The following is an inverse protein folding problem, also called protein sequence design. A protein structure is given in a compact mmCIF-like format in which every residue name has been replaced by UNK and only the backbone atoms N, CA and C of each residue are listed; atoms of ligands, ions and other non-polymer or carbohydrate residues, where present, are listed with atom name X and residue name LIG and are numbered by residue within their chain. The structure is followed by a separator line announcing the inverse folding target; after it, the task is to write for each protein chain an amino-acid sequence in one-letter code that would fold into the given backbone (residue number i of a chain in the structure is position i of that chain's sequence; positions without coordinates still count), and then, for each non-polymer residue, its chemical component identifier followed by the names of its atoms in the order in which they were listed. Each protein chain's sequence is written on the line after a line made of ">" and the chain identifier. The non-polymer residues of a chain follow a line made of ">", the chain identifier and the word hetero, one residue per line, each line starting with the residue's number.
data_IF_100970072513
#
_entry.id   IF_100970072513
#
_cell.length_a   1.000
_cell.length_b   1.000
_cell.length_c   1.000
_cell.angle_alpha   90.00
_cell.angle_beta   90.00
_cell.angle_gamma   90.00
#
_symmetry.space_group_name_H-M   'P 1'
#
loop_
_entity.id
_entity.type
_entity.pdbx_description
1 polymer ?
#
# COMPACT_ATOMS: atom_id res chain seq x y z
N UNK A 1 -16.55 3.18 -26.50
CA UNK A 1 -15.64 3.19 -25.37
C UNK A 1 -14.75 1.94 -24.84
N UNK A 2 -13.82 1.28 -25.18
CA UNK A 2 -12.95 0.07 -25.29
C UNK A 2 -12.66 0.20 -23.56
N UNK A 3 -13.45 -1.23 -22.83
CA UNK A 3 -12.94 -1.40 -21.88
C UNK A 3 -11.37 -1.80 -21.30
N UNK A 4 -10.67 -1.41 -21.35
CA UNK A 4 -9.22 -1.98 -21.33
C UNK A 4 -9.47 -3.04 -20.13
N UNK A 5 -9.13 -4.68 -20.74
CA UNK A 5 -8.60 -5.58 -20.09
C UNK A 5 -7.96 -5.72 -19.19
N UNK A 6 -7.70 -6.54 -18.00
CA UNK A 6 -6.44 -6.73 -17.13
C UNK A 6 -4.98 -6.39 -17.53
N UNK A 7 -4.72 -5.57 -16.83
CA UNK A 7 -2.99 -5.28 -17.35
C UNK A 7 -2.27 -6.16 -16.90
N UNK A 8 -1.86 -7.30 -17.53
CA UNK A 8 -0.08 -7.89 -16.40
C UNK A 8 0.66 -7.20 -16.77
N UNK A 9 1.01 -6.41 -17.93
CA UNK A 9 1.96 -5.38 -18.22
C UNK A 9 2.48 -4.12 -16.91
N UNK A 10 0.91 -3.98 -16.32
CA UNK A 10 1.08 -3.37 -15.24
C UNK A 10 1.42 -3.95 -14.04
N UNK A 11 0.90 -4.84 -13.40
CA UNK A 11 1.48 -5.77 -12.60
C UNK A 11 2.68 -5.44 -12.03
N UNK A 12 3.61 -6.01 -13.59
CA UNK A 12 5.17 -6.04 -13.79
C UNK A 12 5.86 -4.88 -13.41
N UNK A 13 5.22 -3.93 -14.15
CA UNK A 13 5.86 -2.36 -13.96
C UNK A 13 5.56 -2.04 -12.47
N UNK A 14 4.21 -2.17 -11.93
CA UNK A 14 4.26 -1.41 -10.64
C UNK A 14 5.16 -2.36 -9.26
N UNK A 15 5.51 -3.86 -9.89
CA UNK A 15 6.31 -4.75 -9.10
C UNK A 15 7.95 -3.83 -9.09
N UNK A 16 8.22 -3.71 -10.78
CA UNK A 16 9.53 -3.06 -10.75
C UNK A 16 10.20 -1.80 -9.99
N UNK A 17 8.89 -1.49 -9.52
CA UNK A 17 9.31 0.23 -8.80
C UNK A 17 9.29 -0.30 -7.45
N UNK A 18 8.21 -1.03 -6.94
CA UNK A 18 8.62 -1.80 -5.49
C UNK A 18 9.95 -2.46 -5.07
N UNK A 19 10.63 -2.88 -6.37
CA UNK A 19 11.75 -3.99 -5.91
C UNK A 19 12.75 -2.89 -6.43
N UNK A 20 12.55 -1.68 -6.88
CA UNK A 20 13.70 -0.94 -6.88
C UNK A 20 14.28 0.00 -5.87
N UNK A 21 13.35 -0.04 -4.64
CA UNK A 21 13.33 0.61 -3.53
C UNK A 21 13.27 -0.58 -2.22
N UNK A 22 12.85 -1.78 -2.35
CA UNK A 22 13.51 -2.93 -1.22
C UNK A 22 14.79 -3.85 -1.39
N UNK A 23 15.32 -4.17 -0.63
CA UNK A 23 16.04 -5.06 -0.95
C UNK A 23 15.91 -6.26 -0.25
N UNK A 24 15.99 -7.56 -0.93
CA UNK A 24 15.42 -8.82 -1.03
C UNK A 24 14.12 -8.79 -1.20
N UNK A 25 13.29 -8.42 -2.35
CA UNK A 25 12.54 -8.39 -2.37
C UNK A 25 11.75 -10.03 -2.81
N UNK A 26 11.93 -11.32 -3.21
CA UNK A 26 10.69 -12.85 -3.48
C UNK A 26 10.30 -13.01 -2.10
N UNK A 27 9.95 -11.76 -1.46
CA UNK A 27 9.48 -12.16 0.13
C UNK A 27 8.14 -11.51 -0.22
N UNK A 28 7.41 -10.57 -0.27
CA UNK A 28 6.30 -9.81 -0.94
C UNK A 28 5.77 -9.72 -1.42
N UNK A 29 4.53 -10.33 -1.02
CA UNK A 29 2.84 -10.32 -1.86
C UNK A 29 2.61 -8.27 -1.65
N UNK A 30 1.84 -7.90 -3.02
CA UNK A 30 2.00 -6.90 -3.43
C UNK A 30 0.61 -6.48 -3.56
N UNK A 31 0.20 -5.04 -3.33
CA UNK A 31 -1.24 -5.07 -3.67
C UNK A 31 -0.97 -3.43 -3.97
N UNK A 32 -1.67 -2.87 -5.20
CA UNK A 32 -1.89 -1.12 -5.17
C UNK A 32 -3.11 -0.87 -4.94
N UNK A 33 -2.99 0.39 -4.05
CA UNK A 33 -4.37 1.31 -3.64
C UNK A 33 -4.14 2.73 -3.18
N UNK A 34 -5.23 2.84 -3.96
CA UNK A 34 -5.10 4.39 -3.32
C UNK A 34 -5.32 4.80 -2.33
N UNK A 35 -5.21 5.98 -1.56
CA UNK A 35 -5.33 6.72 -0.21
C UNK A 35 -4.14 7.73 0.08
N UNK A 36 -4.42 8.57 1.34
CA UNK A 36 -3.67 9.62 2.03
C UNK A 36 -2.62 9.32 2.91
N UNK A 37 -2.37 10.08 2.72
CA UNK A 37 -0.68 10.45 4.07
C UNK A 37 -0.85 11.20 5.20
N UNK A 38 -0.97 11.37 6.63
CA UNK A 38 -0.50 12.16 7.12
C UNK A 38 0.30 12.09 8.18
N UNK A 39 0.63 13.25 8.36
CA UNK A 39 1.44 13.29 9.80
C UNK A 39 0.85 14.12 10.94
N UNK A 40 0.83 12.95 12.13
CA UNK A 40 0.81 13.13 13.02
C UNK A 40 1.95 14.80 13.72
N UNK A 41 3.08 14.79 13.45
CA UNK A 41 3.82 15.44 13.83
C UNK A 41 4.56 16.11 13.36
N UNK A 42 4.35 17.73 13.15
CA UNK A 42 5.20 18.43 11.49
C UNK A 42 6.58 17.76 11.50
N UNK A 43 7.15 17.35 10.48
CA UNK A 43 8.49 17.20 10.03
C UNK A 43 8.03 15.35 9.68
N UNK A 44 7.60 14.50 9.74
CA UNK A 44 7.37 13.20 9.88
C UNK A 44 7.36 12.86 8.27
N UNK A 45 8.10 11.60 7.95
CA UNK A 45 8.03 11.16 6.68
C UNK A 45 7.19 10.60 5.95
N UNK A 46 5.57 11.06 6.66
CA UNK A 46 4.54 11.28 6.08
C UNK A 46 4.23 12.35 5.49
N UNK A 47 4.89 13.64 6.21
CA UNK A 47 4.29 14.94 4.91
C UNK A 47 4.95 14.62 3.59
N UNK A 48 6.23 13.82 3.52
CA UNK A 48 6.60 13.91 2.00
C UNK A 48 5.39 12.49 1.05
N UNK A 49 4.63 12.24 1.59
CA UNK A 49 3.59 10.71 1.56
C UNK A 49 2.52 11.29 1.04
N UNK A 50 2.09 12.61 1.67
CA UNK A 50 0.44 13.51 1.53
C UNK A 50 0.24 13.92 0.20
N UNK A 51 1.41 14.07 -0.76
CA UNK A 51 1.22 14.46 -2.09
C UNK A 51 0.89 12.61 -3.21
N UNK A 52 0.95 11.58 -2.86
CA UNK A 52 1.09 10.61 -3.23
C UNK A 52 -0.53 10.12 -3.89
N UNK A 53 -1.34 10.09 -3.18
CA UNK A 53 -2.86 9.81 -4.05
C UNK A 53 -2.64 7.94 -3.61
N UNK A 54 -1.09 7.66 -3.90
CA UNK A 54 -1.76 5.99 -4.69
C UNK A 54 -0.26 5.40 -4.10
N UNK A 55 -0.55 4.15 -3.24
CA UNK A 55 0.64 3.36 -2.73
C UNK A 55 0.19 2.03 -3.24
N UNK A 56 2.06 1.41 -3.46
CA UNK A 56 2.19 0.31 -3.23
C UNK A 56 2.21 -0.73 -1.56
N UNK A 57 1.64 -1.61 -1.49
CA UNK A 57 1.61 -2.02 -0.71
C UNK A 57 2.20 -3.59 -0.14
N UNK A 58 3.34 -3.41 -0.34
CA UNK A 58 4.37 -5.45 -0.02
C UNK A 58 3.77 -5.41 1.55
N UNK A 59 3.87 -6.73 1.47
CA UNK A 59 3.35 -7.67 3.08
C UNK A 59 4.31 -8.71 2.71
N UNK A 60 4.32 -9.11 3.83
CA UNK A 60 5.41 -10.77 4.40
C UNK A 60 4.85 -11.01 5.62
N UNK A 61 4.69 -12.36 5.47
CA UNK A 61 3.94 -13.13 6.80
C UNK A 61 5.46 -13.26 7.79
N UNK A 62 6.39 -13.84 7.24
CA UNK A 62 7.76 -14.37 7.99
C UNK A 62 9.24 -13.42 7.91
N UNK A 63 9.52 -12.43 8.77
CA UNK A 63 8.69 -11.91 10.00
C UNK A 63 7.64 -11.09 9.44
N UNK A 64 6.61 -10.54 9.94
CA UNK A 64 5.49 -10.14 9.59
C UNK A 64 5.80 -8.40 9.59
N UNK A 65 5.54 -8.31 8.19
CA UNK A 65 6.12 -6.83 7.71
C UNK A 65 4.68 -6.57 6.57
N UNK A 66 5.00 -4.91 6.56
CA UNK A 66 4.39 -4.46 5.56
C UNK A 66 5.39 -3.45 5.26
N UNK A 67 5.65 -3.22 4.16
CA UNK A 67 5.97 -1.85 3.53
C UNK A 67 5.02 -0.96 2.42
N UNK A 68 4.53 0.36 2.83
CA UNK A 68 3.79 1.49 1.93
C UNK A 68 4.91 2.41 1.50
N UNK A 69 5.01 1.87 0.08
CA UNK A 69 6.00 2.39 -0.55
C UNK A 69 4.78 3.76 -1.99
N UNK A 70 4.97 5.25 -1.66
CA UNK A 70 4.20 6.02 -2.51
C UNK A 70 5.10 6.13 -3.68
N UNK A 71 4.17 6.34 -4.84
CA UNK A 71 4.92 6.32 -6.26
C UNK A 71 3.82 7.19 -7.21
N UNK A 72 4.31 7.98 -7.89
CA UNK A 72 3.32 8.44 -9.39
C UNK A 72 2.73 7.54 -10.27
N UNK A 73 1.25 7.66 -10.54
CA UNK A 73 1.00 6.52 -11.40
C UNK A 73 1.08 6.89 -13.13
N UNK A 74 1.41 8.10 -13.02
CA UNK A 74 1.97 9.24 -14.03
C UNK A 74 3.24 8.71 -14.56
N UNK A 75 3.72 8.58 -13.94
CA UNK A 75 5.24 8.06 -14.18
C UNK A 75 5.94 6.67 -13.76
N UNK A 76 5.37 6.60 -12.98
CA UNK A 76 5.56 5.28 -12.24
C UNK A 76 6.96 5.27 -11.78
N UNK A 77 7.19 6.24 -10.62
CA UNK A 77 8.63 6.23 -9.98
C UNK A 77 7.75 6.93 -8.93
N UNK A 78 9.02 6.06 -7.56
CA UNK A 78 8.86 6.53 -6.32
C UNK A 78 8.53 8.13 -5.79
N UNK A 79 7.91 8.23 -4.71
CA UNK A 79 7.49 9.44 -4.59
C UNK A 79 8.24 9.90 -3.39
N UNK A 80 8.19 9.28 -2.66
CA UNK A 80 9.33 9.13 -1.65
C UNK A 80 9.70 7.85 -0.95
N UNK A 81 10.90 7.76 0.36
CA UNK A 81 10.97 6.78 0.41
C UNK A 81 10.14 5.53 1.40
N UNK A 82 10.00 4.43 1.04
CA UNK A 82 9.26 3.05 1.86
C UNK A 82 9.26 3.43 3.34
N UNK A 83 8.49 3.37 3.92
CA UNK A 83 7.78 3.13 5.36
C UNK A 83 7.78 1.56 5.35
N UNK A 84 8.59 1.06 6.08
CA UNK A 84 8.23 -0.22 7.10
C UNK A 84 7.71 -0.19 8.15
N UNK A 85 6.42 -0.98 8.31
CA UNK A 85 5.53 -1.39 9.54
C UNK A 85 5.13 -2.67 9.99
N UNK A 86 5.56 -3.04 11.00
CA UNK A 86 5.44 -3.90 11.71
C UNK A 86 5.33 -3.75 13.08
N UNK A 87 5.39 -4.84 14.14
CA UNK A 87 4.68 -5.57 15.42
C UNK A 87 5.50 -4.09 16.72
N UNK A 88 6.73 -3.50 15.80
CA UNK A 88 7.28 -3.13 16.71
C UNK A 88 6.84 -1.37 16.43
N UNK A 89 6.73 -1.03 15.40
CA UNK A 89 6.54 -0.01 15.18
C UNK A 89 5.05 0.86 14.91
N UNK A 90 4.40 -0.26 15.05
CA UNK A 90 2.94 0.04 14.51
C UNK A 90 2.33 0.62 16.03
N UNK A 91 1.94 2.11 15.89
CA UNK A 91 1.40 2.58 16.92
C UNK A 91 -0.17 1.95 16.89
N UNK A 92 -1.40 2.17 15.69
CA UNK A 92 -2.17 2.14 16.18
C UNK A 92 -2.60 1.50 14.62
N UNK A 93 -3.18 0.09 13.96
CA UNK A 93 -4.09 -0.26 12.70
C UNK A 93 -5.27 -1.00 12.97
N UNK A 94 -5.82 -0.53 12.33
CA UNK A 94 -7.52 -1.15 12.39
C UNK A 94 -8.46 -0.81 10.74
N UNK A 95 -8.97 -2.19 10.68
CA UNK A 95 -10.06 -1.95 10.00
C UNK A 95 -11.10 -0.78 10.08
N UNK A 96 -11.22 0.05 8.51
CA UNK A 96 -12.32 1.35 9.39
C UNK A 96 -13.60 0.70 8.47
N UNK A 97 -13.58 -0.17 7.46
CA UNK A 97 -14.36 -0.70 6.90
C UNK A 97 -13.74 -2.44 5.98
N UNK A 98 -14.27 -2.92 5.78
CA UNK A 98 -14.28 -4.09 4.88
C UNK A 98 -13.18 -3.91 4.01
N UNK A 99 -12.72 -2.67 3.65
CA UNK A 99 -12.31 -1.99 2.04
C UNK A 99 -11.20 -1.43 2.27
N UNK A 100 -10.89 -0.38 3.56
CA UNK A 100 -10.20 0.52 4.19
C UNK A 100 -9.93 0.35 5.71
N UNK A 101 -8.24 0.96 5.49
CA UNK A 101 -7.84 0.30 6.61
C UNK A 101 -6.94 2.05 7.28
N UNK A 102 -6.80 2.17 8.09
CA UNK A 102 -5.90 3.15 9.06
C UNK A 102 -4.21 2.26 9.91
N UNK A 103 -3.51 3.17 9.45
CA UNK A 103 -2.07 2.95 9.99
C UNK A 103 -1.46 3.91 10.37
N UNK A 104 -0.96 4.08 12.27
CA UNK A 104 -0.13 4.98 12.52
C UNK A 104 0.95 4.11 12.97
N UNK A 105 2.19 4.88 13.13
CA UNK A 105 3.45 4.78 13.15
C UNK A 105 3.83 5.23 14.00
N UNK A 106 4.82 4.68 14.98
CA UNK A 106 5.76 5.51 16.27
C UNK A 106 6.26 6.71 15.78
N UNK A 107 6.72 6.80 14.47
CA UNK A 107 7.51 7.87 13.50
C UNK A 107 6.42 9.32 13.49
N UNK A 108 5.31 8.65 13.82
CA UNK A 108 4.12 9.74 13.68
C UNK A 108 3.42 10.13 11.97
N UNK A 109 3.85 8.97 11.15
CA UNK A 109 3.31 8.34 9.76
C UNK A 109 2.10 7.51 10.28
N UNK A 110 1.22 8.29 9.00
CA UNK A 110 -0.47 8.33 9.36
C UNK A 110 -0.91 8.02 8.17
N UNK A 111 -1.23 6.55 7.54
CA UNK A 111 -2.05 6.06 6.41
C UNK A 111 -3.09 5.78 6.24
N UNK A 112 -4.11 6.08 5.42
CA UNK A 112 -5.62 5.83 4.76
C UNK A 112 -5.16 5.65 3.53
N UNK A 113 -5.38 4.17 3.64
CA UNK A 113 -5.78 3.24 2.41
C UNK A 113 -6.88 2.57 1.83
N UNK A 114 -7.66 2.79 0.77
CA UNK A 114 -8.50 1.96 0.42
C UNK A 114 -8.15 0.64 -0.53
N UNK A 115 -8.26 -0.25 0.01
CA UNK A 115 -7.91 -1.52 -0.56
C UNK A 115 -9.43 -2.13 -1.69
N UNK A 116 -8.67 -2.11 -2.62
CA UNK A 116 -9.58 -2.86 -3.65
C UNK A 116 -9.53 -3.45 -4.83
N UNK A 117 -10.18 -4.89 -4.77
CA UNK A 117 -9.54 -6.09 -5.68
C UNK A 117 -9.59 -6.05 -7.18
N UNK A 118 -10.22 -4.56 -7.62
CA UNK A 118 -10.35 -3.82 -9.07
C UNK A 118 -9.72 -2.56 -8.93
N UNK A 119 -8.92 -2.13 -9.56
CA UNK A 119 -8.82 -0.48 -9.29
C UNK A 119 -8.17 0.15 -10.94
N UNK A 120 -8.55 1.21 -10.67
CA UNK A 120 -8.36 1.93 -12.54
C UNK A 120 -7.08 2.89 -11.90
N UNK A 121 -5.59 2.54 -12.87
CA UNK A 121 -4.48 3.46 -12.52
C UNK A 121 -4.38 4.11 -13.69
N UNK A 122 -4.17 5.70 -13.12
CA UNK A 122 -4.20 6.60 -14.31
C UNK A 122 -3.34 6.63 -14.93
N UNK A 123 -2.14 6.06 -15.53
CA UNK A 123 -1.20 5.78 -15.99
C UNK A 123 -0.75 7.04 -17.32
N UNK A 124 0.17 6.99 -17.39
CA UNK A 124 0.86 7.93 -18.97
C UNK A 124 0.12 6.90 -20.01
N UNK A 125 -0.27 5.95 -19.87
CA UNK A 125 -0.81 4.95 -21.50
C UNK A 125 -2.47 5.45 -20.67
N UNK A 126 -2.90 5.90 -20.00
CA UNK A 126 -4.50 6.33 -19.56
C UNK A 126 -5.08 5.36 -18.78
N UNK A 127 -5.98 5.32 -18.19
CA UNK A 127 -6.85 4.51 -17.09
C UNK A 127 -6.21 3.06 -17.42
N UNK A 128 -5.43 2.42 -16.65
CA UNK A 128 -5.10 0.67 -16.74
C UNK A 128 -6.24 0.03 -15.77
N UNK A 129 -6.32 -1.00 -15.93
CA UNK A 129 -7.56 -1.64 -14.83
C UNK A 129 -6.46 -2.51 -14.58
N UNK A 130 -6.37 -2.80 -12.72
CA UNK A 130 -5.70 -3.56 -12.29
C UNK A 130 -6.38 -4.84 -11.21
N UNK A 131 -6.45 -6.15 -11.86
CA UNK A 131 -6.91 -7.18 -11.13
C UNK A 131 -5.74 -7.27 -10.10
N UNK A 132 -6.32 -7.63 -8.92
CA UNK A 132 -5.34 -8.00 -7.61
C UNK A 132 -6.43 -8.61 -6.95
N UNK A 133 -7.43 -9.08 -7.00
CA UNK A 133 -8.43 -9.85 -6.05
C UNK A 133 -7.79 -11.20 -5.07
N UNK A 134 -6.84 -11.91 -6.04
CA UNK A 134 -5.91 -12.93 -4.92
C UNK A 134 -5.79 -12.32 -3.74
N UNK A 135 -4.69 -11.32 -4.50
CA UNK A 135 -3.35 -10.41 -3.76
C UNK A 135 -4.12 -9.97 -2.38
N UNK A 136 -5.47 -9.23 -2.58
CA UNK A 136 -6.04 -8.18 -1.77
C UNK A 136 -6.71 -9.16 -0.70
N UNK A 137 -7.31 -10.59 -1.09
CA UNK A 137 -7.85 -11.49 -0.22
C UNK A 137 -6.88 -11.95 0.82
N UNK A 138 -5.48 -12.38 0.12
CA UNK A 138 -4.46 -12.44 1.18
C UNK A 138 -4.04 -11.53 2.36
N UNK A 139 -4.09 -10.07 1.78
CA UNK A 139 -3.72 -8.83 2.35
C UNK A 139 -4.53 -8.53 3.76
N UNK A 140 -5.62 -9.12 3.04
CA UNK A 140 -7.05 -8.49 4.59
C UNK A 140 -6.56 -9.92 5.49
N UNK A 141 -6.09 -11.38 5.30
CA UNK A 141 -6.03 -11.93 6.27
C UNK A 141 -5.09 -11.99 6.77
N UNK A 142 -3.71 -11.19 5.97
CA UNK A 142 -2.69 -10.61 6.64
C UNK A 142 -2.82 -9.58 7.73
N UNK A 143 -3.82 -8.94 7.35
CA UNK A 143 -4.12 -7.44 8.15
C UNK A 143 -4.61 -8.05 9.73
N UNK A 144 -5.22 -8.82 9.27
CA UNK A 144 -6.27 -9.54 10.26
C UNK A 144 -5.64 -9.55 11.06
N UNK A 145 -4.42 -10.31 11.31
CA UNK A 145 -3.51 -11.03 11.86
C UNK A 145 -2.49 -10.10 12.48
N UNK A 146 -1.88 -9.52 11.88
CA UNK A 146 -1.55 -8.12 12.34
C UNK A 146 -1.69 -7.14 13.47
N UNK A 147 -2.71 -6.70 13.19
CA UNK A 147 -3.72 -5.94 14.15
C UNK A 147 -3.87 -6.36 15.11
N UNK A 148 -3.95 -8.09 15.59
CA UNK A 148 -4.43 -8.15 16.50
C UNK A 148 -5.85 -8.51 16.65
N UNK A 149 -7.23 -9.34 17.72
CA UNK A 149 -8.12 -8.97 17.75
C UNK A 149 -8.58 -7.54 18.27
N UNK A 150 -9.61 -7.30 17.00
CA UNK A 150 -10.22 -5.77 17.69
C UNK A 150 -10.59 -5.42 19.08
N UNK A 151 -9.87 -4.59 19.53
CA UNK A 151 -10.48 -4.31 20.55
C UNK A 151 -11.22 -3.38 20.90
N UNK A 152 -12.20 -4.76 21.63
CA UNK A 152 -13.78 -3.62 21.50
C UNK A 152 -13.26 -2.55 22.63
N UNK A 153 -14.17 -1.68 22.70
CA UNK A 153 -14.26 -0.70 23.43
C UNK A 153 -14.81 -1.14 24.66
#
# INVERSE_FOLDING_TARGET
>A
MSLSGPSVALQDRLRSIFDAQVMNYGAYNLVCTPGDAASATGGSPAEEHAAAGHFLVGYRRGPAELIIAPFDPKTLEPLAPPIAVDNTNMLRGEALTDRSILLETTSGARFRLEISPLIEVPTAAGNEVLEQEADVADLLEFLAQLFGPAQRP
#
